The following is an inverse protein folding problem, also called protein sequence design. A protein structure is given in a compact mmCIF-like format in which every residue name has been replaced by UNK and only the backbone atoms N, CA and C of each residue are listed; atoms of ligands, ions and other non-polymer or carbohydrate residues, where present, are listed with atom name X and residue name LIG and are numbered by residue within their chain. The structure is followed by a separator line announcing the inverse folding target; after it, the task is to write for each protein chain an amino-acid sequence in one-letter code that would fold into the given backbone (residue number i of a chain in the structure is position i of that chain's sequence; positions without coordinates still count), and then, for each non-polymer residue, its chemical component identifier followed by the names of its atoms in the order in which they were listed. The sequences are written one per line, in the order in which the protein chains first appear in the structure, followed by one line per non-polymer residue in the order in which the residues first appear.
data_IF_413577729045
#
_entry.id   IF_413577729045
#
_cell.length_a   1.000
_cell.length_b   1.000
_cell.length_c   1.000
_cell.angle_alpha   90.00
_cell.angle_beta   90.00
_cell.angle_gamma   90.00
#
_symmetry.space_group_name_H-M   'P 1'
#
loop_
_entity.id
_entity.type
_entity.pdbx_description
1 polymer ?
#
# COMPACT_ATOMS: atom_id res chain seq x y z
N UNK A 1 -25.88 -66.46 52.63
CA UNK A 1 -25.05 -67.60 51.68
C UNK A 1 -24.79 -67.12 50.71
N UNK A 2 -23.59 -66.68 50.60
CA UNK A 2 -22.88 -66.49 48.95
C UNK A 2 -23.31 -65.06 48.23
N UNK A 3 -22.59 -64.08 48.07
CA UNK A 3 -20.90 -63.69 47.16
C UNK A 3 -21.50 -64.12 45.86
N UNK A 4 -21.23 -63.78 44.71
CA UNK A 4 -20.26 -62.63 44.36
C UNK A 4 -20.39 -62.51 42.56
N UNK A 5 -19.88 -61.12 42.34
CA UNK A 5 -19.39 -60.61 40.67
C UNK A 5 -18.32 -61.68 40.06
N UNK A 6 -17.95 -61.65 38.75
CA UNK A 6 -17.92 -59.97 37.69
C UNK A 6 -18.26 -60.52 36.34
N UNK A 7 -17.89 -59.13 35.84
CA UNK A 7 -17.47 -58.93 34.87
C UNK A 7 -17.85 -59.50 32.59
N UNK A 8 -17.85 -58.55 31.71
CA UNK A 8 -16.53 -58.07 31.07
C UNK A 8 -17.76 -58.52 29.95
N UNK A 9 -17.51 -58.02 28.67
CA UNK A 9 -16.55 -56.74 27.73
C UNK A 9 -17.71 -56.14 26.96
N UNK A 10 -16.95 -54.78 26.05
CA UNK A 10 -16.80 -53.89 25.00
C UNK A 10 -17.82 -54.13 23.91
N UNK A 11 -18.05 -53.11 23.71
CA UNK A 11 -17.56 -52.57 21.83
C UNK A 11 -18.23 -51.54 21.69
N UNK A 12 -17.68 -50.35 21.42
CA UNK A 12 -17.74 -48.88 20.87
C UNK A 12 -16.88 -49.46 19.42
N UNK A 13 -16.36 -48.78 18.60
CA UNK A 13 -16.90 -47.64 18.13
C UNK A 13 -17.55 -47.26 16.44
N UNK A 14 -18.36 -46.51 16.11
CA UNK A 14 -17.79 -45.80 14.79
C UNK A 14 -18.05 -44.06 14.90
N UNK A 15 -16.95 -43.86 15.17
CA UNK A 15 -16.91 -42.49 15.59
C UNK A 15 -16.56 -41.95 13.58
N UNK A 16 -17.29 -41.74 12.97
CA UNK A 16 -16.99 -41.33 11.51
C UNK A 16 -16.19 -40.19 12.10
N UNK A 17 -14.98 -40.32 11.36
CA UNK A 17 -13.98 -38.87 11.02
C UNK A 17 -14.78 -38.16 10.12
N UNK A 18 -15.45 -37.46 10.72
CA UNK A 18 -15.41 -35.80 10.08
C UNK A 18 -13.84 -35.33 9.72
N UNK A 19 -13.14 -35.62 8.56
CA UNK A 19 -12.69 -34.82 7.88
C UNK A 19 -13.23 -33.38 8.09
N UNK A 20 -12.63 -32.72 9.53
CA UNK A 20 -12.22 -31.08 9.52
C UNK A 20 -11.11 -30.82 8.78
N UNK A 21 -11.45 -30.42 7.31
CA UNK A 21 -10.33 -28.99 6.69
C UNK A 21 -10.47 -27.96 7.88
N UNK A 22 -9.34 -28.22 7.96
CA UNK A 22 -8.40 -27.63 8.79
C UNK A 22 -8.78 -25.39 8.17
N UNK A 23 -9.59 -25.21 8.54
CA UNK A 23 -9.37 -23.80 8.59
C UNK A 23 -8.49 -23.14 7.74
N UNK A 24 -7.75 -23.23 6.88
CA UNK A 24 -6.75 -22.83 6.14
C UNK A 24 -6.63 -21.00 6.02
N UNK A 25 -7.00 -20.15 7.17
CA UNK A 25 -6.98 -18.91 7.20
C UNK A 25 -4.94 -18.29 7.14
N UNK A 26 -4.49 -18.25 5.94
CA UNK A 26 -3.41 -17.79 5.62
C UNK A 26 -3.80 -16.59 5.16
N UNK A 27 -3.08 -15.52 5.68
CA UNK A 27 -2.94 -14.34 5.17
C UNK A 27 -1.70 -13.42 4.64
N UNK A 28 -2.07 -13.46 3.18
CA UNK A 28 -0.35 -12.57 2.65
C UNK A 28 -0.29 -11.04 2.92
N UNK A 29 1.10 -10.94 2.97
CA UNK A 29 1.01 -9.62 3.16
C UNK A 29 2.74 -9.92 2.55
N UNK A 30 2.38 -8.38 1.32
CA UNK A 30 3.42 -7.90 0.63
C UNK A 30 3.87 -6.71 0.55
N UNK A 31 5.45 -6.96 0.78
CA UNK A 31 5.69 -5.17 0.60
C UNK A 31 5.72 -4.53 -0.29
N UNK A 32 5.52 -3.60 -0.58
CA UNK A 32 5.18 -3.16 -2.12
C UNK A 32 6.74 -1.67 -1.99
N UNK A 33 7.11 -1.72 -3.05
CA UNK A 33 8.28 -0.31 -3.45
C UNK A 33 7.55 0.55 -3.73
N UNK A 34 7.98 1.76 -2.98
CA UNK A 34 7.24 3.00 -3.26
C UNK A 34 6.89 3.77 -4.63
N UNK A 35 7.48 3.46 -5.74
CA UNK A 35 7.42 3.29 -6.94
C UNK A 35 6.00 3.06 -7.18
N UNK A 36 5.21 2.31 -6.97
CA UNK A 36 4.24 2.05 -6.80
C UNK A 36 3.05 3.20 -6.88
N UNK A 37 3.15 4.17 -5.99
CA UNK A 37 2.82 5.44 -5.76
C UNK A 37 2.62 6.70 -6.74
N UNK A 38 3.59 6.20 -7.65
CA UNK A 38 3.16 6.66 -9.42
C UNK A 38 2.36 6.54 -10.19
N UNK A 39 1.39 5.48 -9.72
CA UNK A 39 -0.11 5.55 -10.78
C UNK A 39 -0.61 6.81 -10.70
N UNK A 40 -0.94 7.61 -10.40
CA UNK A 40 -1.61 8.96 -10.50
C UNK A 40 -0.97 9.37 -11.67
N UNK A 41 0.65 9.75 -11.69
CA UNK A 41 1.22 10.44 -12.53
C UNK A 41 1.14 9.43 -14.19
N UNK A 42 0.97 8.00 -14.00
CA UNK A 42 0.91 7.06 -14.95
C UNK A 42 -0.77 7.25 -15.56
N UNK A 43 -1.63 7.21 -14.26
CA UNK A 43 -3.21 7.75 -14.92
C UNK A 43 -3.44 9.22 -16.12
N UNK A 44 -2.51 10.05 -15.37
CA UNK A 44 -2.51 11.33 -15.69
C UNK A 44 -2.27 11.45 -17.55
N UNK A 45 -0.69 10.65 -17.43
CA UNK A 45 -0.18 10.45 -18.42
C UNK A 45 -0.99 9.75 -20.11
N UNK A 46 -2.06 8.82 -19.22
CA UNK A 46 -2.64 8.13 -20.09
C UNK A 46 -3.63 9.33 -20.70
N UNK A 47 -4.68 9.72 -19.74
CA UNK A 47 -5.44 10.69 -20.26
C UNK A 47 -4.98 11.90 -21.35
N UNK A 48 -4.05 12.61 -20.36
CA UNK A 48 -2.97 13.21 -21.34
C UNK A 48 -2.54 13.06 -22.68
N UNK A 49 -2.31 11.85 -23.42
CA UNK A 49 -2.00 11.15 -24.07
C UNK A 49 -2.85 10.44 -25.64
N UNK A 50 -4.24 10.29 -24.15
CA UNK A 50 -5.32 9.92 -25.40
C UNK A 50 -5.97 11.13 -25.69
N UNK A 51 -6.22 12.10 -24.97
CA UNK A 51 -6.35 13.95 -25.12
C UNK A 51 -5.71 14.48 -26.46
N UNK A 52 -4.88 14.14 -26.05
CA UNK A 52 -3.91 14.53 -27.34
C UNK A 52 -3.81 13.95 -28.59
N UNK A 53 -4.07 12.77 -28.30
CA UNK A 53 -4.04 11.94 -29.51
C UNK A 53 -5.20 12.06 -30.70
N UNK A 54 -6.36 12.38 -29.96
CA UNK A 54 -7.86 12.10 -30.47
C UNK A 54 -7.92 13.81 -30.85
N UNK A 55 -7.46 14.59 -30.59
CA UNK A 55 -7.50 16.49 -31.17
C UNK A 55 -6.82 16.82 -31.82
N UNK A 56 -5.49 16.96 -31.44
CA UNK A 56 -4.04 17.16 -32.51
C UNK A 56 -3.27 16.26 -33.15
N UNK A 57 -3.48 14.55 -33.15
CA UNK A 57 -2.80 13.45 -33.82
C UNK A 57 -1.52 13.41 -32.53
N UNK A 58 -1.03 12.10 -32.91
CA UNK A 58 0.58 11.69 -32.47
C UNK A 58 1.42 12.50 -32.49
N UNK A 59 2.12 13.41 -33.68
CA UNK A 59 3.17 14.31 -33.31
C UNK A 59 2.70 15.44 -33.34
N UNK A 60 1.61 15.91 -33.51
CA UNK A 60 1.08 17.69 -32.85
C UNK A 60 2.04 18.17 -32.06
N UNK A 61 3.10 18.98 -32.22
CA UNK A 61 3.19 20.14 -31.58
C UNK A 61 3.24 21.87 -31.47
N UNK A 62 2.69 22.05 -32.57
CA UNK A 62 2.25 23.34 -33.10
C UNK A 62 0.61 23.54 -32.80
N UNK A 63 0.49 24.75 -32.58
CA UNK A 63 -0.98 25.13 -32.77
C UNK A 63 -1.93 24.45 -31.93
N UNK A 64 -1.23 24.09 -30.27
CA UNK A 64 -1.44 23.79 -29.14
C UNK A 64 -2.64 24.47 -28.43
N UNK A 65 -3.84 24.10 -28.60
CA UNK A 65 -4.94 25.35 -28.20
C UNK A 65 -4.95 25.46 -26.43
N UNK A 66 -5.57 26.63 -25.49
CA UNK A 66 -5.43 26.39 -24.38
C UNK A 66 -5.58 25.43 -23.26
N UNK A 67 -6.09 24.60 -24.04
CA UNK A 67 -6.49 23.09 -23.22
C UNK A 67 -5.41 21.89 -23.07
N UNK A 68 -4.55 22.33 -24.18
CA UNK A 68 -3.33 21.41 -24.11
C UNK A 68 -2.19 21.63 -23.41
N UNK A 69 -1.98 22.85 -23.48
CA UNK A 69 -1.14 23.41 -22.04
C UNK A 69 -1.55 23.56 -20.80
N UNK A 70 -3.17 23.56 -20.76
CA UNK A 70 -3.68 23.24 -18.92
C UNK A 70 -3.51 22.06 -18.92
N UNK A 71 -3.65 21.19 -19.83
CA UNK A 71 -3.50 19.55 -19.72
C UNK A 71 -1.72 19.30 -19.28
N UNK A 72 -1.19 19.95 -20.14
CA UNK A 72 0.09 19.64 -19.92
C UNK A 72 0.75 20.12 -18.67
N UNK A 73 0.59 21.22 -17.76
CA UNK A 73 0.53 21.98 -16.90
C UNK A 73 0.04 20.87 -15.73
N UNK A 74 -1.15 20.36 -15.68
CA UNK A 74 -1.73 19.70 -14.51
C UNK A 74 -1.20 18.25 -14.70
N UNK A 75 -0.60 17.96 -15.46
CA UNK A 75 0.10 16.51 -15.48
C UNK A 75 1.49 16.84 -14.93
N UNK A 76 2.28 17.63 -15.28
CA UNK A 76 3.37 18.40 -14.60
C UNK A 76 3.04 18.55 -12.92
N UNK A 77 2.20 19.01 -12.70
CA UNK A 77 1.62 19.23 -11.49
C UNK A 77 1.37 18.16 -10.51
N UNK A 78 0.74 17.46 -11.20
CA UNK A 78 0.51 15.51 -10.46
C UNK A 78 1.92 15.06 -10.69
N UNK A 79 2.55 15.04 -11.40
CA UNK A 79 3.78 14.41 -11.42
C UNK A 79 4.99 15.09 -10.56
N UNK A 80 4.94 16.69 -10.17
CA UNK A 80 5.82 17.03 -9.39
C UNK A 80 5.05 16.33 -7.50
N UNK A 81 3.94 16.52 -7.61
CA UNK A 81 3.55 16.07 -6.17
C UNK A 81 3.29 14.96 -5.84
N UNK A 82 3.78 13.80 -6.94
CA UNK A 82 4.12 12.15 -6.67
C UNK A 82 5.60 12.08 -6.11
N UNK A 83 6.28 12.82 -7.53
CA UNK A 83 7.71 12.97 -6.78
C UNK A 83 8.30 13.53 -5.29
N UNK A 84 7.64 14.15 -5.27
CA UNK A 84 7.51 14.82 -3.37
C UNK A 84 6.90 13.73 -2.64
N UNK A 85 5.67 12.91 -2.72
CA UNK A 85 5.26 12.35 -2.24
C UNK A 85 6.71 11.08 -1.92
N UNK A 86 7.38 10.52 -2.61
CA UNK A 86 8.29 9.60 -3.41
C UNK A 86 9.52 10.17 -2.42
N UNK A 87 9.94 11.52 -2.47
CA UNK A 87 11.07 11.86 -1.58
C UNK A 87 10.85 12.11 -0.72
N UNK A 88 9.91 12.22 0.03
CA UNK A 88 9.88 13.00 1.62
C UNK A 88 8.95 11.63 2.24
N UNK A 89 9.56 11.38 3.36
CA UNK A 89 8.56 10.52 3.81
C UNK A 89 7.95 11.78 5.37
N UNK A 90 6.84 11.72 4.99
CA UNK A 90 5.41 12.17 5.88
C UNK A 90 5.06 11.74 7.10
N UNK A 91 6.01 11.77 8.39
CA UNK A 91 5.01 11.04 9.90
C UNK A 91 4.04 11.84 10.30
N UNK A 92 3.37 11.30 10.93
CA UNK A 92 2.41 11.19 11.37
C UNK A 92 2.21 12.36 12.40
N UNK A 93 3.59 12.67 13.56
CA UNK A 93 3.36 13.66 14.20
C UNK A 93 4.21 15.32 13.42
N UNK A 94 4.85 14.89 12.47
CA UNK A 94 5.47 16.18 11.39
C UNK A 94 3.74 16.85 10.92
N UNK A 95 2.64 15.64 10.81
CA UNK A 95 1.26 16.58 10.20
C UNK A 95 0.97 17.65 10.93
N UNK A 96 1.15 17.69 12.28
CA UNK A 96 0.85 18.98 12.47
C UNK A 96 1.47 20.04 12.66
N UNK A 97 2.92 19.80 12.68
CA UNK A 97 4.01 20.72 12.03
C UNK A 97 3.63 21.35 10.25
N UNK A 98 3.20 20.29 9.95
CA UNK A 98 3.27 20.35 8.39
C UNK A 98 1.82 21.05 7.91
N UNK A 99 0.89 20.72 8.91
CA UNK A 99 -0.21 21.81 8.79
C UNK A 99 -0.40 22.86 9.05
N UNK A 100 0.39 23.44 10.43
CA UNK A 100 0.79 24.58 10.63
C UNK A 100 1.91 25.08 9.77
N UNK A 101 2.84 25.08 9.15
CA UNK A 101 3.55 25.42 8.01
C UNK A 101 2.63 25.84 6.73
N UNK A 102 2.14 24.79 6.78
CA UNK A 102 0.74 25.50 5.04
C UNK A 102 -0.04 26.45 5.56
N UNK A 103 -0.57 26.23 7.26
CA UNK A 103 -1.35 27.30 7.26
C UNK A 103 -0.63 28.72 7.70
N UNK A 104 0.80 28.96 7.91
CA UNK A 104 1.92 29.93 7.69
C UNK A 104 1.86 30.32 6.52
N UNK A 105 1.95 29.45 5.85
CA UNK A 105 2.37 29.85 4.43
C UNK A 105 0.88 30.49 3.63
N UNK A 106 -0.03 29.91 3.87
CA UNK A 106 -1.23 30.20 3.34
C UNK A 106 -1.30 31.62 3.94
N UNK A 107 -1.07 32.19 5.19
CA UNK A 107 -2.00 33.41 5.73
C UNK A 107 -0.74 34.09 5.32
N UNK A 108 0.72 33.66 5.17
CA UNK A 108 1.83 34.77 4.49
C UNK A 108 1.46 34.88 3.18
N UNK A 109 0.99 34.03 2.22
CA UNK A 109 1.10 34.64 0.84
C UNK A 109 -0.28 35.23 0.74
N UNK A 110 -1.33 35.07 1.57
CA UNK A 110 -2.64 35.91 1.90
C UNK A 110 -2.50 37.24 2.28
N UNK A 111 -1.88 37.89 3.26
CA UNK A 111 -0.78 38.93 4.13
C UNK A 111 -0.06 39.17 2.40
N UNK A 112 0.80 38.87 2.12
CA UNK A 112 1.79 39.14 1.33
C UNK A 112 0.80 39.86 -0.13
N UNK A 113 -0.04 38.93 -0.51
CA UNK A 113 -1.11 39.49 -1.76
C UNK A 113 -2.24 40.78 -1.55
N UNK A 114 -2.32 40.70 -0.51
CA UNK A 114 -2.94 41.86 0.47
C UNK A 114 -2.58 42.98 0.54
N UNK A 115 -1.41 43.35 0.85
CA UNK A 115 -0.19 44.10 0.81
C UNK A 115 0.46 44.36 -0.32
N UNK A 116 0.89 43.47 -1.24
CA UNK A 116 0.98 43.70 -2.45
C UNK A 116 0.31 43.60 -3.56
N UNK A 117 -0.81 44.22 -4.35
CA UNK A 117 -1.68 43.46 -5.16
C UNK A 117 -0.98 43.29 -6.68
N UNK A 118 0.02 43.79 -6.64
CA UNK A 118 0.95 43.87 -8.13
C UNK A 118 1.84 42.65 -8.26
N UNK A 119 2.10 41.93 -6.73
CA UNK A 119 2.79 40.73 -6.96
C UNK A 119 1.64 39.37 -7.63
N UNK A 120 0.58 39.05 -7.27
CA UNK A 120 -0.39 37.96 -7.70
C UNK A 120 -0.57 37.91 -9.19
N UNK A 121 -0.35 39.05 -10.19
CA UNK A 121 -0.25 39.03 -11.58
C UNK A 121 1.64 38.96 -11.78
N UNK A 122 2.27 39.07 -11.69
CA UNK A 122 3.90 39.40 -11.46
C UNK A 122 4.08 37.83 -12.05
N UNK A 123 3.68 36.68 -10.43
CA UNK A 123 3.58 35.57 -10.81
C UNK A 123 2.81 34.65 -11.31
N UNK A 124 1.22 35.49 -11.71
CA UNK A 124 0.72 35.22 -12.67
C UNK A 124 1.15 35.18 -13.97
N UNK A 125 1.85 35.97 -14.51
CA UNK A 125 2.88 36.38 -15.54
C UNK A 125 3.88 35.55 -16.28
N UNK A 126 4.50 34.90 -15.03
CA UNK A 126 5.70 34.11 -14.89
C UNK A 126 5.14 32.51 -15.64
N UNK A 127 4.49 32.10 -14.70
CA UNK A 127 3.39 30.62 -14.89
C UNK A 127 2.80 30.77 -15.94
N UNK A 128 2.02 32.18 -16.96
CA UNK A 128 1.53 32.21 -18.28
C UNK A 128 2.36 32.30 -19.06
N UNK A 129 3.93 32.73 -18.72
CA UNK A 129 4.71 32.74 -19.69
C UNK A 129 5.39 31.48 -20.37
N UNK A 130 5.54 30.53 -19.31
CA UNK A 130 5.63 28.55 -19.53
C UNK A 130 4.55 28.14 -20.08
N UNK A 131 4.76 28.02 -21.17
CA UNK A 131 3.80 27.03 -22.03
C UNK A 131 4.47 25.71 -22.21
N UNK A 132 4.52 24.80 -21.28
CA UNK A 132 4.67 23.45 -21.30
C UNK A 132 3.64 22.71 -22.22
N UNK A 133 4.78 21.90 -23.21
CA UNK A 133 3.88 21.59 -24.24
C UNK A 133 4.52 20.08 -24.68
N UNK A 134 4.04 18.90 -24.83
CA UNK A 134 4.63 18.28 -25.65
C UNK A 134 3.39 17.38 -26.08
N UNK A 135 3.93 16.05 -27.48
CA UNK A 135 2.65 15.80 -28.38
C UNK A 135 2.65 14.26 -27.35
N UNK A 136 1.75 13.98 -28.06
CA UNK A 136 0.83 12.79 -27.37
C UNK A 136 1.89 11.44 -27.58
N UNK A 137 2.92 11.19 -28.35
CA UNK A 137 3.53 10.28 -28.15
C UNK A 137 4.64 10.35 -26.65
N UNK A 138 4.48 11.75 -26.35
CA UNK A 138 6.22 11.88 -25.37
C UNK A 138 5.06 11.35 -24.25
N UNK A 139 3.81 11.75 -23.73
CA UNK A 139 2.59 11.03 -22.84
C UNK A 139 2.60 9.33 -22.68
N UNK A 140 2.40 8.91 -23.70
CA UNK A 140 2.66 7.43 -24.24
C UNK A 140 3.59 7.07 -23.77
N UNK A 141 4.85 6.92 -23.88
CA UNK A 141 6.01 7.18 -23.69
C UNK A 141 6.09 7.12 -21.94
N UNK A 142 5.65 8.02 -21.49
CA UNK A 142 5.55 7.73 -19.89
C UNK A 142 4.91 7.11 -19.28
N UNK A 143 3.63 7.04 -20.00
CA UNK A 143 2.44 5.79 -19.54
C UNK A 143 3.58 4.40 -19.36
N UNK A 144 4.27 3.99 -20.64
CA UNK A 144 4.78 2.45 -20.95
C UNK A 144 5.47 2.36 -19.73
N UNK A 145 6.25 3.91 -19.73
CA UNK A 145 7.65 3.27 -18.97
C UNK A 145 7.13 3.39 -16.81
N UNK A 146 5.81 3.58 -17.14
CA UNK A 146 5.40 3.69 -15.56
C UNK A 146 4.36 1.87 -16.03
N UNK A 147 4.20 1.93 -16.84
CA UNK A 147 3.36 -0.01 -16.91
C UNK A 147 4.42 -0.71 -16.92
N UNK A 148 6.04 -0.97 -17.66
CA UNK A 148 6.93 -1.16 -17.56
C UNK A 148 7.19 -1.79 -15.87
N UNK A 149 7.22 -0.34 -15.48
CA UNK A 149 7.93 -0.08 -13.75
C UNK A 149 6.82 -0.83 -12.94
N UNK A 150 5.23 -0.83 -13.14
CA UNK A 150 4.51 -1.71 -12.16
C UNK A 150 4.35 -3.45 -12.88
N UNK A 151 4.68 -3.74 -14.05
CA UNK A 151 4.92 -4.68 -14.60
C UNK A 151 6.51 -5.27 -13.64
N UNK A 152 7.32 -4.57 -13.79
CA UNK A 152 8.82 -5.51 -13.22
C UNK A 152 8.62 -5.48 -11.65
N UNK A 153 7.72 -4.32 -10.96
CA UNK A 153 7.45 -4.74 -9.35
C UNK A 153 6.20 -6.03 -9.22
N UNK A 154 5.18 -6.30 -9.87
CA UNK A 154 4.26 -6.95 -10.03
C UNK A 154 5.04 -8.63 -10.34
N UNK A 155 5.90 -8.35 -10.71
CA UNK A 155 6.76 -10.08 -11.13
C UNK A 155 7.66 -9.92 -9.95
N UNK A 156 8.44 -9.07 -9.59
CA UNK A 156 9.40 -9.22 -8.39
C UNK A 156 8.57 -9.70 -6.96
N UNK A 157 7.22 -9.08 -6.95
CA UNK A 157 6.23 -9.33 -5.87
C UNK A 157 5.93 -10.72 -5.56
N UNK A 158 5.67 -11.56 -6.94
CA UNK A 158 5.70 -12.55 -7.02
C UNK A 158 6.45 -13.54 -6.52
N UNK A 159 7.36 -13.31 -6.25
CA UNK A 159 8.37 -14.19 -5.58
C UNK A 159 9.53 -13.83 -4.13
N UNK A 160 8.48 -12.80 -3.60
CA UNK A 160 9.17 -11.94 -2.40
C UNK A 160 7.33 -11.87 -1.61
N UNK A 161 7.29 -12.50 -0.95
CA UNK A 161 6.18 -12.75 -0.22
C UNK A 161 5.98 -13.40 1.68
N UNK A 162 5.29 -12.29 2.31
CA UNK A 162 5.05 -13.54 3.98
C UNK A 162 3.49 -13.63 3.69
N UNK A 163 3.47 -15.05 4.57
CA UNK A 163 2.33 -15.71 4.09
C UNK A 163 1.59 -15.66 5.93
N UNK A 164 1.07 -15.12 6.40
CA UNK A 164 0.62 -15.16 8.23
C UNK A 164 -0.50 -16.49 7.92
N UNK A 165 0.04 -17.48 9.10
CA UNK A 165 -0.87 -18.22 9.83
C UNK A 165 -1.17 -18.27 11.29
N UNK A 166 -2.25 -19.14 11.66
CA UNK A 166 -2.31 -18.98 13.12
C UNK A 166 -0.90 -19.14 14.22
N UNK A 167 -0.11 -20.12 13.76
CA UNK A 167 0.92 -20.69 14.65
C UNK A 167 2.71 -20.83 13.99
N UNK A 168 2.27 -20.08 12.24
CA UNK A 168 3.29 -20.06 11.82
C UNK A 168 3.41 -18.48 11.05
N UNK A 169 4.73 -18.09 10.85
CA UNK A 169 4.87 -17.20 9.41
C UNK A 169 5.92 -17.53 8.57
N UNK A 170 5.61 -18.02 7.30
CA UNK A 170 6.33 -18.15 6.45
C UNK A 170 6.68 -17.28 5.71
N UNK A 171 8.13 -17.27 5.34
CA UNK A 171 8.67 -16.14 4.32
C UNK A 171 9.06 -16.76 2.71
N UNK A 172 8.05 -16.53 1.51
CA UNK A 172 8.62 -17.12 0.69
C UNK A 172 9.81 -16.19 -0.22
N UNK A 173 10.79 -16.31 -0.24
CA UNK A 173 11.90 -15.83 -0.99
C UNK A 173 12.49 -16.33 -2.61
N UNK A 174 12.68 -15.43 -3.06
CA UNK A 174 13.69 -16.09 -4.44
C UNK A 174 12.69 -17.01 -5.16
N UNK A 175 13.27 -16.91 -7.00
CA UNK A 175 12.66 -17.59 -7.78
C UNK A 175 12.47 -19.36 -7.59
N UNK A 176 13.62 -19.18 -6.73
CA UNK A 176 13.18 -21.03 -6.32
C UNK A 176 12.83 -21.13 -4.62
N UNK A 177 11.81 -20.17 -5.26
CA UNK A 177 10.62 -20.60 -3.72
C UNK A 177 11.12 -21.04 -2.43
N UNK A 178 12.67 -20.71 -1.85
CA UNK A 178 13.34 -21.20 -0.74
C UNK A 178 12.13 -20.49 0.44
N UNK A 179 11.89 -21.46 0.96
CA UNK A 179 10.71 -21.13 2.24
C UNK A 179 11.21 -21.20 3.44
N UNK A 180 11.16 -19.88 4.08
CA UNK A 180 11.56 -19.70 5.55
C UNK A 180 10.38 -20.02 6.27
N UNK A 181 10.08 -21.16 7.38
CA UNK A 181 9.24 -21.04 8.56
C UNK A 181 9.33 -20.63 9.69
N UNK A 182 9.13 -19.72 10.38
CA UNK A 182 9.25 -19.31 11.71
C UNK A 182 8.01 -19.64 12.95
N UNK A 183 8.04 -20.94 13.53
CA UNK A 183 7.31 -21.18 14.65
C UNK A 183 6.98 -19.92 15.42
N UNK A 184 6.17 -19.33 15.51
CA UNK A 184 5.43 -18.40 16.11
C UNK A 184 3.89 -18.55 16.78
N UNK A 185 3.83 -19.27 17.97
CA UNK A 185 2.65 -19.10 19.29
C UNK A 185 2.62 -17.78 19.74
N UNK A 186 1.64 -17.65 20.09
CA UNK A 186 1.26 -15.88 20.51
C UNK A 186 1.86 -14.37 19.40
N UNK A 187 2.06 -14.88 18.64
CA UNK A 187 2.39 -14.09 17.17
C UNK A 187 2.17 -12.28 17.71
N UNK A 188 2.50 -11.56 17.63
CA UNK A 188 1.49 -9.95 17.59
C UNK A 188 2.19 -9.20 16.70
N UNK A 189 1.08 -8.56 16.49
CA UNK A 189 1.37 -7.96 15.14
C UNK A 189 0.80 -6.11 15.04
N UNK A 190 1.87 -5.54 15.16
CA UNK A 190 1.27 -3.83 15.08
C UNK A 190 1.56 -3.18 14.29
N UNK A 191 0.50 -2.03 13.82
CA UNK A 191 -0.05 -1.48 12.33
C UNK A 191 0.76 0.24 12.84
N UNK A 192 1.50 0.71 11.81
CA UNK A 192 2.02 2.00 11.99
C UNK A 192 1.91 2.60 10.40
N UNK A 193 1.38 3.62 10.68
CA UNK A 193 0.93 4.65 9.59
C UNK A 193 2.10 5.95 9.87
N UNK A 194 3.38 5.42 9.13
CA UNK A 194 4.41 6.21 8.79
C UNK A 194 4.32 7.41 7.64
N UNK A 195 3.48 6.84 6.56
CA UNK A 195 3.47 8.03 5.57
C UNK A 195 2.02 8.10 5.76
N UNK A 196 1.40 9.60 5.73
CA UNK A 196 -0.19 10.03 5.80
C UNK A 196 -0.28 9.80 3.90
N UNK A 197 -0.02 10.22 3.07
CA UNK A 197 -0.07 10.21 1.64
C UNK A 197 -0.27 8.48 0.81
N UNK A 198 1.32 8.36 1.57
CA UNK A 198 0.78 6.55 0.77
C UNK A 198 -0.62 5.41 1.69
N UNK A 199 -0.83 6.18 2.85
CA UNK A 199 -2.02 6.12 3.63
C UNK A 199 -3.49 6.39 2.97
N UNK A 200 -3.10 7.77 2.28
CA UNK A 200 -4.35 8.42 1.54
C UNK A 200 -3.87 7.75 0.20
N UNK A 201 -3.63 6.79 0.00
CA UNK A 201 -3.67 6.82 -2.14
C UNK A 201 -3.79 5.15 -2.23
N UNK A 202 -3.14 4.39 -1.46
CA UNK A 202 -3.51 2.98 -1.59
C UNK A 202 -3.76 2.32 0.25
N UNK A 203 -3.95 3.07 0.92
CA UNK A 203 -4.24 2.35 2.43
C UNK A 203 -2.51 1.48 2.53
N UNK A 204 -2.24 1.91 2.66
CA UNK A 204 -0.91 1.51 3.13
C UNK A 204 -0.50 1.75 4.02
N UNK A 205 0.81 0.78 4.95
CA UNK A 205 1.70 1.30 5.66
C UNK A 205 2.55 0.19 6.71
N UNK A 206 2.72 0.50 7.67
CA UNK A 206 3.90 -0.45 7.96
C UNK A 206 3.57 -1.58 9.00
N UNK A 207 3.35 -3.04 8.96
CA UNK A 207 3.35 -3.82 9.84
C UNK A 207 4.51 -4.53 10.35
N UNK A 208 4.32 -4.39 11.96
CA UNK A 208 5.37 -4.51 12.40
C UNK A 208 5.06 -6.51 13.14
N UNK A 209 5.72 -7.84 12.86
CA UNK A 209 5.36 -8.31 13.52
C UNK A 209 6.29 -9.17 14.15
N UNK A 210 5.62 -9.72 15.51
CA UNK A 210 6.50 -9.74 16.98
C UNK A 210 6.38 -11.43 16.66
N UNK A 211 6.98 -11.87 16.42
CA UNK A 211 7.13 -13.69 16.43
C UNK A 211 7.54 -13.65 18.09
N UNK A 212 7.16 -14.71 18.84
CA UNK A 212 7.50 -15.13 20.44
C UNK A 212 8.69 -15.57 20.88
N UNK A 213 9.42 -16.39 19.52
CA UNK A 213 10.61 -17.48 19.58
C UNK A 213 11.50 -16.14 19.22
N UNK A 214 11.23 -15.25 18.63
CA UNK A 214 12.33 -14.35 17.89
C UNK A 214 12.73 -13.22 18.17
N UNK A 215 13.92 -12.68 18.33
CA UNK A 215 14.68 -11.65 19.11
C UNK A 215 14.07 -10.48 18.54
N UNK A 216 14.02 -10.68 16.61
CA UNK A 216 13.96 -9.42 16.25
C UNK A 216 12.24 -9.94 15.73
N UNK A 217 11.94 -8.06 15.33
CA UNK A 217 10.61 -8.04 15.06
C UNK A 217 10.75 -7.62 13.65
N UNK A 218 10.29 -8.39 12.64
CA UNK A 218 10.01 -8.61 11.53
C UNK A 218 9.13 -7.00 10.80
N UNK A 219 9.69 -6.17 10.10
CA UNK A 219 9.39 -4.74 9.68
C UNK A 219 8.63 -5.14 7.95
N UNK A 220 7.72 -5.17 7.66
CA UNK A 220 7.16 -4.94 6.72
C UNK A 220 6.36 -3.47 5.87
N UNK A 221 7.09 -3.14 5.26
CA UNK A 221 6.55 -1.88 4.57
C UNK A 221 5.52 -1.64 3.43
N UNK A 222 4.71 -0.74 3.17
CA UNK A 222 3.47 -0.64 2.11
C UNK A 222 2.98 -1.25 1.98
N UNK A 223 2.66 -2.30 3.07
CA UNK A 223 1.54 -3.09 2.48
C UNK A 223 0.12 -2.47 2.47
N UNK A 224 -0.20 -2.64 1.64
CA UNK A 224 -1.90 -2.34 0.93
C UNK A 224 -2.78 -2.47 1.34
N UNK A 225 -3.57 -1.72 1.91
CA UNK A 225 -5.26 -2.07 2.51
C UNK A 225 -4.69 -2.75 3.98
N UNK A 226 -3.77 -2.12 4.71
CA UNK A 226 -3.20 -2.36 6.13
C UNK A 226 -4.36 -2.72 6.84
N UNK A 227 -5.18 -1.69 7.10
CA UNK A 227 -6.53 -1.84 8.22
C UNK A 227 -7.21 -2.95 7.77
N UNK A 228 -7.28 -3.19 6.69
CA UNK A 228 -8.13 -4.75 6.43
C UNK A 228 -7.63 -6.42 6.96
N UNK A 229 -5.90 -6.11 6.06
CA UNK A 229 -5.36 -6.94 6.50
C UNK A 229 -5.07 -7.35 8.20
N UNK A 230 -4.57 -6.39 9.06
CA UNK A 230 -4.67 -6.15 10.33
C UNK A 230 -6.00 -6.66 11.20
N UNK A 231 -6.91 -6.38 10.75
CA UNK A 231 -7.91 -6.96 11.32
C UNK A 231 -8.47 -8.53 11.01
N UNK A 232 -8.24 -8.79 9.82
CA UNK A 232 -8.14 -9.99 9.42
C UNK A 232 -7.31 -11.38 10.10
N UNK A 233 -6.09 -10.36 10.31
CA UNK A 233 -4.81 -11.35 11.33
C UNK A 233 -5.45 -11.33 12.53
N UNK A 234 -5.70 -9.86 13.40
CA UNK A 234 -6.37 -9.85 14.70
C UNK A 234 -7.18 -10.84 15.06
N UNK A 235 -8.18 -11.42 13.83
CA UNK A 235 -9.38 -11.85 14.50
C UNK A 235 -8.82 -12.91 14.43
N UNK A 236 -8.01 -13.65 13.11
CA UNK A 236 -7.59 -15.23 13.42
C UNK A 236 -6.54 -15.49 14.54
N UNK A 237 -5.52 -14.41 14.72
CA UNK A 237 -4.84 -14.68 16.05
C UNK A 237 -5.86 -14.88 17.12
N UNK A 238 -7.10 -13.73 17.59
CA UNK A 238 -7.85 -13.80 18.94
C UNK A 238 -8.66 -15.00 18.78
N UNK A 239 -8.58 -15.83 18.02
CA UNK A 239 -9.72 -17.35 17.07
C UNK A 239 -8.72 -18.18 18.31
N UNK A 240 -7.69 -18.75 18.24
CA UNK A 240 -6.90 -19.12 18.50
C UNK A 240 -6.81 -19.32 20.05
N UNK A 241 -6.60 -17.91 20.58
CA UNK A 241 -6.50 -17.67 21.90
C UNK A 241 -7.48 -18.44 22.93
N UNK A 242 -8.91 -18.41 22.06
CA UNK A 242 -10.08 -18.45 22.86
C UNK A 242 -10.37 -20.20 22.87
N UNK A 243 -9.49 -20.48 21.81
CA UNK A 243 -9.93 -22.28 21.42
C UNK A 243 -9.49 -22.85 22.57
N UNK A 244 -7.61 -22.04 22.66
CA UNK A 244 -7.02 -23.03 23.79
C UNK A 244 -7.21 -22.72 24.95
N UNK A 245 -8.14 -21.36 25.58
CA UNK A 245 -8.13 -21.99 26.83
C UNK A 245 -9.49 -22.49 26.76
N UNK A 246 -10.18 -22.69 26.38
CA UNK A 246 -11.52 -23.88 26.12
C UNK A 246 -10.80 -25.81 26.27
N UNK A 247 -10.16 -25.65 25.91
CA UNK A 247 -9.53 -27.48 25.57
C UNK A 247 -8.63 -27.25 27.04
N UNK A 248 -8.42 -26.08 27.49
CA UNK A 248 -7.48 -27.11 29.06
C UNK A 248 -8.43 -26.11 30.42
N UNK A 249 -9.45 -26.13 30.26
CA UNK A 249 -10.39 -26.52 31.24
C UNK A 249 -11.46 -27.86 31.21
#
# INVERSE_FOLDING_TARGET
MSQDRPTASESGPDSKDEKREPVRNSIYLVSYPKVVFMYPTAIASLVVALWMHFTHGFYAVENMGNYSYFLATGFLAIFTLNMVVISFDFPRTTSLTLFFSVFSVVLGCYVLFANFPNMLPFIGDIVHSVKPVANAQFYYLMFVIYAALFLLVKLSVQFDYWEVRPNELLHHHGFLSDLERFSAPNMRIDKEINDLFEYILLGSGRLIVHPSNERRAIVLENIFFIGQKEQRITKMLGALQVQVREDSN
#
